data_IF_322174308811
#
_entry.id   IF_322174308811
#
_cell.length_a   1.000
_cell.length_b   1.000
_cell.length_c   1.000
_cell.angle_alpha   90.00
_cell.angle_beta   90.00
_cell.angle_gamma   90.00
#
_symmetry.space_group_name_H-M   'P 1'
#
loop_
_entity.id
_entity.type
_entity.pdbx_description
1 polymer ?
#
# COMPACT_ATOMS: atom_id res chain seq x y z
N UNK A 1 -0.10 44.53 -10.03
CA UNK A 1 -1.38 44.09 -9.07
C UNK A 1 -1.02 42.51 -9.44
N UNK A 2 -0.41 41.94 -8.15
CA UNK A 2 -0.66 40.43 -8.50
C UNK A 2 -1.66 40.08 -8.11
N UNK A 3 -2.18 39.48 -9.19
CA UNK A 3 -3.78 38.20 -8.72
C UNK A 3 -2.87 37.30 -7.94
N UNK A 4 -3.32 37.36 -6.21
CA UNK A 4 -3.00 36.30 -5.91
C UNK A 4 -3.80 35.17 -6.28
N UNK A 5 -4.01 34.12 -7.08
CA UNK A 5 -4.83 32.71 -7.09
C UNK A 5 -4.91 32.28 -5.90
N UNK A 6 -6.30 32.64 -5.43
CA UNK A 6 -6.68 32.04 -4.04
C UNK A 6 -6.75 30.51 -4.55
N UNK A 7 -5.55 29.49 -4.21
CA UNK A 7 -5.69 27.92 -4.53
C UNK A 7 -7.15 28.03 -3.80
N UNK A 8 -8.25 27.32 -4.41
CA UNK A 8 -9.10 26.79 -3.24
C UNK A 8 -8.57 25.46 -2.73
N UNK A 9 -8.78 25.41 -0.83
CA UNK A 9 -7.70 24.62 -0.37
C UNK A 9 -8.67 23.46 -0.83
N UNK A 10 -8.10 22.39 -1.80
CA UNK A 10 -8.90 20.71 -1.74
C UNK A 10 -7.76 20.62 -1.06
N UNK A 11 -8.57 19.29 0.04
CA UNK A 11 -7.73 18.88 1.07
C UNK A 11 -6.65 18.10 0.86
N UNK A 12 -6.21 17.83 2.18
CA UNK A 12 -4.82 16.31 1.94
C UNK A 12 -5.65 15.53 1.25
N UNK A 13 -4.99 14.76 0.40
CA UNK A 13 -5.47 13.23 -0.12
C UNK A 13 -4.45 12.37 0.32
N UNK A 14 -4.37 11.33 1.26
CA UNK A 14 -3.14 10.44 1.53
C UNK A 14 -3.23 9.21 1.17
N UNK A 15 -2.55 8.26 0.04
CA UNK A 15 -2.18 7.39 -0.02
C UNK A 15 -1.51 6.38 0.64
N UNK A 16 -1.70 4.94 1.34
CA UNK A 16 -1.10 4.24 2.40
C UNK A 16 -0.45 3.37 1.31
N UNK A 17 0.47 2.47 0.99
CA UNK A 17 1.14 1.80 0.04
C UNK A 17 1.68 0.96 0.86
N UNK A 18 0.84 -0.73 0.84
CA UNK A 18 1.24 -1.71 1.84
C UNK A 18 1.32 -2.91 0.78
N UNK A 19 1.66 -4.20 1.64
CA UNK A 19 1.87 -5.17 0.92
C UNK A 19 3.45 -5.88 1.52
N UNK A 20 3.61 -7.06 0.83
CA UNK A 20 4.57 -7.93 1.68
C UNK A 20 5.90 -7.34 1.06
N UNK A 21 6.92 -8.08 2.44
CA UNK A 21 8.17 -7.34 1.44
C UNK A 21 9.21 -8.27 0.64
N UNK A 22 9.49 -6.23 -0.48
CA UNK A 22 10.10 -6.80 -1.42
C UNK A 22 9.30 -7.05 -2.46
N UNK A 23 7.41 -6.52 -2.22
CA UNK A 23 6.54 -6.31 -3.38
C UNK A 23 6.58 -5.10 -4.67
N UNK A 24 7.44 -4.26 -3.57
CA UNK A 24 8.05 -2.64 -4.66
C UNK A 24 7.41 -1.41 -4.02
N UNK A 25 6.97 -1.37 -3.09
CA UNK A 25 6.20 -0.87 -2.26
C UNK A 25 7.08 0.81 -2.48
N UNK A 26 8.50 0.75 -2.35
CA UNK A 26 9.12 2.09 -2.14
C UNK A 26 9.12 2.33 -3.62
N UNK A 27 9.35 1.49 -4.66
CA UNK A 27 9.54 1.66 -6.02
C UNK A 27 8.21 2.32 -6.30
N UNK A 28 6.88 2.19 -6.30
CA UNK A 28 5.82 2.53 -6.52
C UNK A 28 5.45 4.04 -5.75
N UNK A 29 5.96 4.04 -4.63
CA UNK A 29 5.91 5.33 -3.88
C UNK A 29 7.05 6.46 -4.60
N UNK A 30 7.96 5.81 -5.38
CA UNK A 30 8.86 6.70 -6.08
C UNK A 30 7.89 6.83 -7.70
N UNK A 31 7.60 5.85 -8.11
CA UNK A 31 6.73 6.20 -9.54
C UNK A 31 5.47 6.74 -9.02
N UNK A 32 4.86 6.89 -7.79
CA UNK A 32 3.48 7.67 -7.82
C UNK A 32 3.71 9.42 -7.47
N UNK A 33 5.20 9.65 -6.84
CA UNK A 33 5.13 10.93 -6.45
C UNK A 33 5.82 11.28 -7.87
N UNK A 34 6.61 10.78 -8.94
CA UNK A 34 6.78 11.10 -10.11
C UNK A 34 6.02 11.89 -11.03
N UNK A 35 5.20 10.82 -10.84
CA UNK A 35 3.52 10.40 -12.14
C UNK A 35 2.63 12.25 -11.34
N UNK A 36 2.45 12.18 -10.47
CA UNK A 36 1.83 13.77 -10.01
C UNK A 36 2.60 14.93 -9.70
N UNK A 37 4.00 15.34 -9.39
CA UNK A 37 4.85 15.87 -9.56
C UNK A 37 4.67 16.29 -11.02
N UNK A 38 5.32 15.70 -12.08
CA UNK A 38 4.67 15.62 -13.68
C UNK A 38 3.41 16.35 -14.17
N UNK A 39 1.93 15.95 -13.55
CA UNK A 39 0.98 16.58 -13.83
C UNK A 39 0.50 17.25 -13.03
N UNK A 40 1.48 18.24 -12.13
CA UNK A 40 1.32 19.30 -11.94
C UNK A 40 0.74 19.58 -10.18
N UNK A 41 0.83 18.54 -9.72
CA UNK A 41 0.24 18.05 -8.50
C UNK A 41 1.19 18.46 -7.47
N UNK A 42 1.21 18.55 -6.60
CA UNK A 42 2.23 18.79 -5.37
C UNK A 42 1.99 18.05 -4.49
N UNK A 43 2.72 16.57 -4.87
CA UNK A 43 2.86 15.36 -3.53
C UNK A 43 4.05 15.64 -2.88
N UNK A 44 3.58 14.84 -1.50
CA UNK A 44 4.60 14.82 -0.51
C UNK A 44 4.94 13.09 -0.23
N UNK A 45 6.09 13.02 -0.04
CA UNK A 45 6.38 11.44 0.45
C UNK A 45 6.87 11.38 2.28
N UNK A 46 5.98 10.25 3.06
CA UNK A 46 6.29 10.15 4.29
C UNK A 46 6.75 8.57 3.86
N UNK A 47 7.95 8.06 4.94
CA UNK A 47 8.66 7.48 4.56
C UNK A 47 8.12 7.10 6.46
N UNK A 48 7.47 5.81 6.32
CA UNK A 48 7.01 5.37 7.92
C UNK A 48 8.09 3.66 8.15
N UNK A 49 9.29 3.79 7.16
CA UNK A 49 9.63 2.32 7.40
C UNK A 49 11.37 2.63 7.68
N UNK A 50 11.60 2.86 9.58
CA UNK A 50 12.47 3.00 10.28
C UNK A 50 13.76 2.18 9.85
N UNK A 51 13.62 1.17 9.32
CA UNK A 51 14.86 0.41 9.41
C UNK A 51 15.38 0.22 7.75
N UNK A 52 14.96 0.93 7.12
CA UNK A 52 15.70 0.97 5.46
C UNK A 52 16.52 1.47 5.58
N UNK A 53 17.70 1.24 4.58
CA UNK A 53 18.60 2.12 4.39
C UNK A 53 18.69 3.14 3.20
N UNK A 54 18.17 2.57 2.07
CA UNK A 54 18.47 3.37 1.16
C UNK A 54 16.67 3.33 0.16
N UNK A 55 16.51 4.28 0.09
CA UNK A 55 14.82 4.80 -0.47
C UNK A 55 15.31 5.70 -1.67
N UNK A 56 14.49 4.69 -2.97
CA UNK A 56 14.16 4.93 -4.44
C UNK A 56 13.93 6.54 -5.04
N UNK A 57 13.63 7.22 -3.93
CA UNK A 57 12.72 8.65 -3.83
C UNK A 57 13.54 9.63 -2.51
N UNK A 58 13.35 11.12 -2.70
CA UNK A 58 13.87 12.03 -2.35
C UNK A 58 12.55 11.77 -0.97
N UNK A 59 12.48 11.87 0.12
CA UNK A 59 11.53 11.82 1.24
C UNK A 59 11.55 13.26 1.69
N UNK A 60 10.32 13.52 2.42
CA UNK A 60 9.98 14.87 2.36
C UNK A 60 9.91 14.75 4.09
N UNK A 61 9.04 13.80 4.86
CA UNK A 61 8.83 13.60 5.93
C UNK A 61 9.65 12.14 6.10
N UNK A 62 10.33 12.20 7.01
CA UNK A 62 10.92 10.55 7.48
C UNK A 62 10.85 10.12 9.03
N UNK A 63 10.51 9.44 9.22
CA UNK A 63 10.34 8.86 10.67
C UNK A 63 11.71 8.88 11.27
N UNK A 64 12.83 8.42 10.81
CA UNK A 64 14.02 7.95 11.02
C UNK A 64 14.86 9.33 11.33
N UNK A 65 14.38 10.71 10.96
CA UNK A 65 15.02 11.65 11.34
C UNK A 65 14.18 12.22 13.24
N UNK A 66 13.19 11.32 13.46
CA UNK A 66 12.27 10.72 14.61
C UNK A 66 12.94 10.24 15.83
N UNK A 67 13.00 8.75 15.27
CA UNK A 67 13.16 8.06 15.87
C UNK A 67 14.84 7.58 15.15
N UNK A 68 15.81 7.33 15.65
CA UNK A 68 17.32 6.09 15.53
C UNK A 68 17.11 4.89 16.06
N UNK A 69 16.47 4.10 15.07
CA UNK A 69 16.70 2.61 14.92
C UNK A 69 17.71 1.68 15.67
N UNK A 70 18.84 2.23 15.24
CA UNK A 70 19.84 1.64 15.67
C UNK A 70 20.48 2.38 17.16
N UNK A 71 20.19 3.28 17.24
CA UNK A 71 20.22 3.77 19.09
C UNK A 71 19.33 2.87 19.95
N UNK A 72 18.03 2.60 19.47
CA UNK A 72 17.27 1.60 19.94
C UNK A 72 17.65 0.46 20.33
N UNK A 73 18.15 -0.41 19.54
CA UNK A 73 18.82 -1.54 19.62
C UNK A 73 19.91 -1.48 20.50
N UNK A 74 20.58 -0.73 20.39
CA UNK A 74 22.00 -0.49 21.56
C UNK A 74 21.57 -0.43 22.71
N UNK A 75 20.37 1.02 22.81
CA UNK A 75 20.22 1.32 24.48
C UNK A 75 19.35 -0.05 25.13
N UNK A 76 18.39 -0.80 24.49
CA UNK A 76 17.26 -1.47 25.06
C UNK A 76 18.39 -3.06 24.86
N UNK A 77 19.56 -3.41 24.47
CA UNK A 77 19.66 -4.67 24.01
C UNK A 77 18.89 -5.60 22.87
N UNK A 78 18.46 -5.18 22.20
CA UNK A 78 17.25 -5.32 21.56
C UNK A 78 18.07 -6.04 19.95
N UNK A 79 17.50 -7.39 19.91
CA UNK A 79 17.60 -7.83 18.38
C UNK A 79 16.65 -6.94 17.03
N UNK A 80 16.86 -6.92 15.73
CA UNK A 80 16.78 -6.30 14.97
C UNK A 80 15.02 -5.98 14.81
N UNK A 81 14.59 -7.38 14.77
CA UNK A 81 12.81 -7.39 15.16
C UNK A 81 12.53 -6.90 16.54
N UNK A 82 12.76 -6.86 17.48
CA UNK A 82 12.31 -5.85 18.59
C UNK A 82 12.69 -4.75 18.75
N UNK A 83 13.93 -4.22 18.16
CA UNK A 83 14.11 -2.97 17.89
C UNK A 83 12.97 -1.83 16.78
N UNK A 84 12.80 -3.00 15.78
CA UNK A 84 11.76 -2.37 14.52
C UNK A 84 10.36 -2.13 15.35
N UNK A 85 9.99 -3.45 16.46
CA UNK A 85 8.66 -3.13 17.05
C UNK A 85 8.56 -1.75 17.85
N UNK A 86 9.25 -1.93 18.70
CA UNK A 86 10.38 -0.73 19.57
C UNK A 86 9.92 0.87 18.64
N UNK A 87 10.80 0.39 17.78
CA UNK A 87 11.05 2.11 17.19
C UNK A 87 9.42 2.25 16.45
N UNK A 88 8.25 1.40 15.81
CA UNK A 88 7.58 1.55 15.39
C UNK A 88 6.15 2.32 16.57
N UNK A 89 6.71 1.44 17.56
CA UNK A 89 5.78 1.83 19.03
C UNK A 89 6.12 3.36 19.15
N UNK A 90 7.30 3.77 18.90
CA UNK A 90 7.32 5.04 19.46
C UNK A 90 7.26 6.06 18.23
N UNK A 91 7.45 5.83 16.71
CA UNK A 91 7.11 6.85 15.95
C UNK A 91 5.58 7.20 16.34
N UNK A 92 4.40 6.56 16.51
CA UNK A 92 3.35 6.51 16.95
C UNK A 92 3.05 7.77 17.95
N UNK A 93 3.87 8.00 18.83
CA UNK A 93 4.09 8.70 19.54
C UNK A 93 4.65 10.08 19.50
N UNK A 94 4.93 10.22 18.30
CA UNK A 94 5.62 11.27 17.39
C UNK A 94 4.83 11.59 16.25
N UNK A 95 3.53 11.18 16.19
CA UNK A 95 2.48 11.41 15.10
C UNK A 95 2.35 13.21 15.03
N UNK A 96 2.39 14.03 16.46
CA UNK A 96 1.93 15.02 16.35
C UNK A 96 2.88 15.96 15.62
N UNK A 97 4.35 15.39 16.20
CA UNK A 97 5.64 15.65 15.20
C UNK A 97 5.18 15.87 13.29
N UNK A 98 5.07 14.40 13.45
CA UNK A 98 5.08 14.56 11.92
C UNK A 98 4.09 15.00 11.16
N UNK A 99 2.78 14.70 11.65
CA UNK A 99 1.73 15.84 11.14
C UNK A 99 1.91 17.67 11.42
N UNK A 100 2.82 17.97 12.00
CA UNK A 100 3.32 19.56 11.95
C UNK A 100 3.88 19.64 10.70
N UNK A 101 5.18 18.85 10.51
CA UNK A 101 6.13 18.63 8.92
C UNK A 101 4.99 18.35 7.81
N UNK A 102 3.98 17.96 7.92
CA UNK A 102 3.04 17.21 6.45
C UNK A 102 2.12 18.93 6.40
N UNK A 103 1.60 19.15 7.44
CA UNK A 103 1.45 20.28 7.57
C UNK A 103 2.02 21.63 7.35
N UNK A 104 3.48 21.73 7.53
CA UNK A 104 4.39 23.20 6.81
C UNK A 104 4.30 22.83 5.74
N UNK A 105 4.43 21.71 4.49
CA UNK A 105 4.69 21.30 3.48
C UNK A 105 3.45 21.19 2.65
N UNK A 106 2.43 20.78 3.39
CA UNK A 106 0.92 21.69 2.44
C UNK A 106 0.95 20.83 1.04
N UNK A 107 0.87 19.61 1.20
CA UNK A 107 0.80 18.98 0.14
C UNK A 107 -0.61 18.84 -0.39
N UNK A 108 -0.94 18.59 -1.66
CA UNK A 108 -2.20 18.24 -2.47
C UNK A 108 -2.31 16.35 -2.20
N UNK A 109 -1.42 15.78 -1.95
CA UNK A 109 -1.11 14.39 -2.01
C UNK A 109 0.24 14.17 -0.86
N UNK A 110 -0.73 12.97 0.31
CA UNK A 110 1.04 12.55 0.54
C UNK A 110 0.98 11.08 0.35
N UNK A 111 2.08 10.81 -0.34
CA UNK A 111 1.87 9.24 -0.75
C UNK A 111 3.23 8.68 1.03
N UNK A 112 2.54 7.54 1.11
CA UNK A 112 3.06 7.26 2.60
C UNK A 112 3.21 5.27 2.65
N UNK A 113 4.52 5.27 2.80
CA UNK A 113 5.55 4.62 2.14
C UNK A 113 5.60 3.58 3.33
N UNK A 114 5.14 2.24 3.57
CA UNK A 114 5.26 1.84 4.83
C UNK A 114 5.88 0.63 5.21
N UNK A 115 6.13 0.31 6.19
CA UNK A 115 7.51 -0.83 6.85
C UNK A 115 7.49 -1.84 6.14
N UNK A 116 8.30 -2.06 5.74
CA UNK A 116 8.79 -3.53 4.44
C UNK A 116 8.00 -4.91 5.57
N UNK A 117 7.90 -5.11 6.41
CA UNK A 117 7.39 -6.12 7.38
C UNK A 117 5.96 -5.35 7.39
N UNK A 118 4.72 -6.43 6.83
CA UNK A 118 3.32 -5.69 7.10
C UNK A 118 3.13 -6.37 8.59
N UNK A 119 3.25 -6.24 9.08
CA UNK A 119 2.98 -7.53 10.44
C UNK A 119 3.30 -6.25 11.41
N UNK A 120 4.35 -5.95 11.08
CA UNK A 120 4.77 -4.39 11.64
C UNK A 120 4.12 -3.15 11.69
N UNK A 121 3.31 -2.72 10.53
CA UNK A 121 2.36 -1.57 10.40
C UNK A 121 0.99 -2.04 10.72
N UNK A 122 0.50 -3.72 9.88
CA UNK A 122 -1.19 -3.57 9.98
C UNK A 122 -2.06 -4.40 10.78
N UNK A 123 -0.64 -5.35 11.63
CA UNK A 123 -0.90 -6.26 12.99
C UNK A 123 -0.80 -5.53 14.26
N UNK A 124 -0.05 -4.52 14.21
CA UNK A 124 0.13 -4.08 15.48
C UNK A 124 -0.93 -2.35 15.90
N UNK A 125 -1.54 -1.56 16.88
CA UNK A 125 -1.91 -1.12 17.34
C UNK A 125 -1.62 0.34 16.62
N UNK A 126 -0.22 0.55 16.46
CA UNK A 126 0.96 1.63 16.22
C UNK A 126 0.43 2.56 15.05
N UNK A 127 0.33 0.66 14.32
CA UNK A 127 -0.01 1.44 12.43
C UNK A 127 -1.35 1.44 11.94
N UNK A 128 -1.99 0.97 13.03
CA UNK A 128 -3.79 1.44 13.30
C UNK A 128 -3.50 2.56 13.42
N UNK A 129 -2.99 3.26 14.34
CA UNK A 129 -3.34 4.81 15.54
C UNK A 129 -2.65 5.87 14.12
N UNK A 130 -1.54 5.25 13.47
CA UNK A 130 -1.02 6.42 12.49
C UNK A 130 -2.01 6.51 11.31
N UNK A 131 -2.67 5.68 10.78
CA UNK A 131 -3.38 5.59 9.33
C UNK A 131 -4.54 6.89 10.39
N UNK A 132 -5.24 6.59 11.37
CA UNK A 132 -6.44 7.20 11.93
C UNK A 132 -5.72 8.83 12.48
N UNK A 133 -4.72 8.82 12.67
CA UNK A 133 -4.14 10.11 13.29
C UNK A 133 -3.45 11.04 12.30
N UNK A 134 -3.42 10.83 10.99
CA UNK A 134 -3.06 11.83 9.95
C UNK A 134 -4.07 11.64 9.52
N UNK A 135 -3.87 13.39 9.73
CA UNK A 135 -4.87 14.13 9.29
C UNK A 135 -5.18 14.56 7.53
N UNK A 136 -6.26 14.20 7.47
CA UNK A 136 -6.38 14.21 5.80
C UNK A 136 -7.96 14.18 5.24
N UNK A 137 -7.95 15.03 4.56
CA UNK A 137 -9.46 14.36 4.10
C UNK A 137 -10.19 13.58 3.58
N UNK A 138 -9.36 12.86 2.41
CA UNK A 138 -9.76 11.48 2.13
C UNK A 138 -8.30 10.22 2.14
N UNK A 139 -8.87 9.25 2.57
CA UNK A 139 -7.29 8.24 2.54
C UNK A 139 -7.81 6.79 2.16
N UNK A 140 -6.91 6.42 1.37
CA UNK A 140 -6.60 5.05 0.42
C UNK A 140 -5.56 4.15 0.84
N UNK A 141 -5.44 3.00 0.49
CA UNK A 141 -4.79 2.11 0.49
C UNK A 141 -3.83 0.99 -0.66
N UNK A 142 -2.99 1.42 -1.04
CA UNK A 142 -2.74 0.48 -1.84
C UNK A 142 -2.08 -0.98 -1.85
N UNK A 143 -2.85 -1.80 -2.01
CA UNK A 143 -2.31 -3.26 -1.34
C UNK A 143 -1.23 -3.94 -2.41
N UNK A 144 -0.57 -4.20 -2.50
CA UNK A 144 0.35 -5.16 -3.24
C UNK A 144 0.32 -6.43 -3.44
N UNK A 145 -0.17 -6.98 -4.35
CA UNK A 145 0.75 -8.49 -4.91
C UNK A 145 1.50 -8.38 -5.71
N UNK A 146 2.68 -9.33 -4.79
CA UNK A 146 3.56 -9.72 -5.81
C UNK A 146 3.99 -10.52 -7.03
N UNK A 147 3.71 -10.21 -7.80
CA UNK A 147 3.71 -10.62 -9.00
C UNK A 147 4.64 -12.29 -9.34
N UNK A 148 5.86 -12.04 -8.83
CA UNK A 148 6.65 -13.24 -8.91
C UNK A 148 6.04 -14.28 -7.62
N UNK A 149 5.60 -14.01 -6.56
CA UNK A 149 4.75 -14.09 -5.15
C UNK A 149 3.77 -15.61 -5.82
N UNK A 150 2.90 -14.75 -7.16
CA UNK A 150 1.43 -15.27 -6.88
C UNK A 150 1.14 -15.84 -8.43
N UNK A 151 2.42 -16.55 -8.40
CA UNK A 151 2.51 -17.74 -9.79
C UNK A 151 1.60 -18.94 -9.43
N UNK A 152 1.63 -19.20 -7.92
CA UNK A 152 0.72 -20.60 -8.17
C UNK A 152 -0.31 -19.92 -7.15
N UNK A 153 -1.83 -21.04 -8.10
CA UNK A 153 -2.99 -20.28 -7.39
C UNK A 153 -3.40 -20.51 -5.79
N UNK A 154 -2.47 -21.29 -4.79
CA UNK A 154 -2.56 -21.51 -3.84
C UNK A 154 -1.77 -20.20 -2.71
N UNK A 155 -0.52 -19.39 -3.34
CA UNK A 155 -0.24 -18.05 -3.12
C UNK A 155 -1.06 -17.53 -3.48
N UNK A 156 -1.50 -17.02 -4.66
CA UNK A 156 -2.66 -16.03 -4.76
C UNK A 156 -4.19 -16.24 -3.48
N UNK A 157 -4.49 -17.24 -3.57
CA UNK A 157 -5.73 -17.19 -2.36
C UNK A 157 -4.79 -17.10 -1.21
N UNK A 158 -3.45 -17.40 -0.33
CA UNK A 158 -3.01 -16.88 0.80
C UNK A 158 -2.52 -15.43 0.38
N UNK A 159 -2.59 -14.63 0.03
CA UNK A 159 -1.69 -13.22 -0.85
C UNK A 159 -3.16 -12.31 -0.57
N UNK A 160 -4.58 -13.40 -1.01
CA UNK A 160 -6.12 -12.71 -1.16
C UNK A 160 -6.43 -12.71 0.62
N UNK A 161 -5.61 -13.43 1.05
CA UNK A 161 -6.66 -13.48 2.54
C UNK A 161 -5.87 -12.44 3.18
N UNK A 162 -4.66 -12.56 2.74
CA UNK A 162 -3.82 -11.16 3.52
C UNK A 162 -4.16 -9.49 3.35
N UNK A 163 -4.61 -9.76 2.28
CA UNK A 163 -5.08 -8.27 1.59
C UNK A 163 -6.48 -8.19 2.04
N UNK A 164 -7.32 -8.99 2.84
CA UNK A 164 -8.45 -8.94 2.88
C UNK A 164 -8.55 -8.62 4.51
N UNK A 165 -7.45 -9.15 5.20
CA UNK A 165 -6.89 -9.02 6.54
C UNK A 165 -6.41 -7.66 7.01
N UNK A 166 -5.57 -7.10 6.09
CA UNK A 166 -4.94 -5.61 5.83
C UNK A 166 -6.48 -4.71 6.02
N UNK A 167 -7.27 -4.89 4.89
CA UNK A 167 -8.19 -3.63 4.49
C UNK A 167 -9.11 -3.52 5.88
N UNK A 168 -9.65 -4.98 6.20
CA UNK A 168 -9.70 -4.67 7.15
C UNK A 168 -9.38 -4.24 8.95
N UNK A 169 -8.03 -4.32 9.05
CA UNK A 169 -7.40 -3.96 10.01
C UNK A 169 -7.03 -2.23 9.83
N UNK A 170 -6.73 -1.80 8.54
CA UNK A 170 -6.80 -0.31 8.32
C UNK A 170 -8.23 0.09 8.57
N UNK A 171 -8.87 -0.23 7.88
CA UNK A 171 -10.25 0.00 7.50
C UNK A 171 -10.18 1.32 6.54
N UNK A 172 -9.53 1.22 5.89
CA UNK A 172 -9.54 2.40 4.36
C UNK A 172 -9.88 1.60 3.25
N UNK A 173 -10.62 2.41 2.27
CA UNK A 173 -11.00 1.98 0.97
C UNK A 173 -9.22 1.14 0.38
N UNK A 174 -9.44 0.60 -0.31
CA UNK A 174 -8.42 -0.47 -0.89
C UNK A 174 -8.52 -0.56 -2.00
N UNK A 175 -7.31 -0.31 -2.80
CA UNK A 175 -7.13 -0.90 -4.22
C UNK A 175 -5.95 -1.98 -4.00
N UNK A 176 -6.62 -2.88 -5.08
CA UNK A 176 -5.35 -4.48 -4.90
C UNK A 176 -4.67 -4.23 -6.37
N UNK A 177 -3.28 -3.88 -6.13
CA UNK A 177 -2.58 -3.82 -7.35
C UNK A 177 -0.87 -5.12 -7.39
N UNK A 178 -1.36 -5.88 -8.66
CA UNK A 178 -0.17 -6.91 -8.96
C UNK A 178 0.69 -6.34 -9.46
N UNK A 179 1.58 -5.89 -8.95
CA UNK A 179 3.19 -5.74 -9.17
C UNK A 179 3.97 -6.34 -10.29
N UNK A 180 5.26 -6.15 -10.53
CA UNK A 180 6.15 -6.64 -11.33
C UNK A 180 5.87 -7.62 -12.19
N UNK A 181 4.95 -6.79 -13.24
CA UNK A 181 3.89 -7.66 -14.91
C UNK A 181 5.02 -8.14 -15.38
N UNK A 182 6.26 -7.15 -15.52
CA UNK A 182 7.29 -7.21 -16.42
C UNK A 182 7.87 -8.71 -16.36
N UNK A 183 7.88 -9.37 -14.95
CA UNK A 183 8.66 -10.51 -15.02
C UNK A 183 7.27 -11.71 -14.47
N UNK A 184 6.26 -11.96 -15.20
CA UNK A 184 4.89 -13.09 -14.98
C UNK A 184 4.92 -12.97 -16.47
N UNK A 185 5.04 -12.18 -17.53
CA UNK A 185 5.13 -12.75 -18.95
C UNK A 185 4.02 -13.33 -19.18
N UNK A 186 3.90 -14.58 -19.66
CA UNK A 186 2.55 -15.51 -20.20
C UNK A 186 1.65 -15.88 -18.79
N UNK A 187 2.04 -15.57 -17.75
CA UNK A 187 1.57 -16.05 -16.59
C UNK A 187 -0.06 -15.01 -15.89
N UNK A 188 0.70 -13.96 -16.67
CA UNK A 188 -0.48 -12.71 -15.99
C UNK A 188 -1.82 -12.77 -16.65
N UNK A 189 -1.74 -13.55 -17.67
CA UNK A 189 -3.34 -13.88 -18.55
C UNK A 189 -4.18 -14.87 -17.32
N UNK A 190 -3.70 -15.89 -17.16
CA UNK A 190 -3.58 -16.79 -16.00
C UNK A 190 -4.58 -16.30 -14.43
N UNK A 191 -3.49 -15.29 -14.35
CA UNK A 191 -3.46 -14.67 -12.73
C UNK A 191 -4.64 -13.61 -12.81
N UNK A 192 -4.74 -12.84 -13.82
CA UNK A 192 -5.75 -11.88 -14.14
C UNK A 192 -7.27 -12.29 -14.18
N UNK A 193 -7.42 -13.90 -14.57
CA UNK A 193 -8.48 -14.50 -14.86
C UNK A 193 -9.08 -14.74 -13.38
N UNK A 194 -8.05 -15.36 -12.71
CA UNK A 194 -8.59 -15.92 -10.91
C UNK A 194 -9.31 -14.90 -10.40
N UNK A 195 -9.12 -13.73 -10.65
CA UNK A 195 -9.58 -12.42 -10.02
C UNK A 195 -11.15 -12.46 -10.34
N UNK A 196 -10.99 -12.92 -11.88
CA UNK A 196 -12.58 -12.65 -12.69
C UNK A 196 -13.72 -14.12 -12.48
N UNK A 197 -12.86 -15.11 -12.58
CA UNK A 197 -13.31 -16.48 -12.36
C UNK A 197 -13.33 -17.17 -11.57
N UNK A 198 -13.88 -17.62 -10.76
CA UNK A 198 -14.06 -18.41 -9.21
C UNK A 198 -13.24 -19.90 -9.90
N UNK A 199 -14.71 -20.39 -10.91
CA UNK A 199 -14.19 -21.60 -11.49
C UNK A 199 -13.07 -21.86 -11.79
N UNK A 200 -12.30 -20.82 -12.68
CA UNK A 200 -10.75 -21.43 -13.07
C UNK A 200 -9.66 -21.15 -12.17
N UNK A 201 -9.69 -20.46 -10.71
CA UNK A 201 -9.37 -20.47 -9.58
C UNK A 201 -9.12 -21.70 -9.35
N UNK A 202 -10.68 -22.09 -8.90
CA UNK A 202 -10.60 -23.80 -7.94
C UNK A 202 -9.96 -24.76 -8.75
N UNK A 203 -10.50 -24.89 -10.31
CA UNK A 203 -9.39 -25.78 -11.69
C UNK A 203 -8.20 -25.72 -11.11
N UNK A 204 -7.12 -24.62 -10.92
CA UNK A 204 -6.02 -24.24 -10.94
C UNK A 204 -5.56 -24.73 -9.55
N UNK A 205 -6.42 -24.96 -8.66
CA UNK A 205 -5.87 -24.99 -7.48
C UNK A 205 -5.66 -26.93 -7.47
N UNK A 206 -6.84 -27.41 -7.92
CA UNK A 206 -7.30 -28.40 -8.13
C UNK A 206 -6.12 -29.33 -8.91
N UNK A 207 -5.29 -28.63 -10.06
CA UNK A 207 -3.68 -29.19 -10.45
C UNK A 207 -2.87 -29.10 -10.07
N UNK A 208 -2.85 -28.62 -8.83
CA UNK A 208 -1.68 -28.32 -8.24
C UNK A 208 -1.24 -29.06 -7.00
N UNK A 209 -2.55 -29.08 -6.03
CA UNK A 209 -2.79 -29.57 -4.84
C UNK A 209 -3.99 -30.58 -4.43
N UNK A 210 -3.75 -31.44 -3.72
CA UNK A 210 -4.53 -32.45 -3.13
C UNK A 210 -5.36 -32.46 -1.66
N UNK A 211 -6.08 -32.96 -1.31
CA UNK A 211 -6.61 -33.36 0.25
C UNK A 211 -6.51 -31.86 1.03
N UNK A 212 -6.36 -31.99 1.96
CA UNK A 212 -6.42 -30.94 3.26
C UNK A 212 -5.94 -29.43 2.50
N UNK A 213 -4.86 -29.36 1.88
CA UNK A 213 -4.31 -28.03 1.27
C UNK A 213 -5.55 -27.48 -0.14
N UNK A 214 -5.70 -28.44 -0.80
CA UNK A 214 -7.09 -28.64 -1.48
C UNK A 214 -8.61 -27.95 -1.01
N UNK A 215 -8.91 -28.41 0.11
CA UNK A 215 -10.21 -28.36 0.93
C UNK A 215 -9.96 -26.94 1.71
N UNK A 216 -8.52 -26.24 2.39
CA UNK A 216 -8.70 -25.64 3.12
C UNK A 216 -8.51 -24.09 1.77
N UNK A 217 -7.95 -24.19 0.73
CA UNK A 217 -7.24 -23.10 -0.16
C UNK A 217 -9.16 -23.01 -0.69
N UNK A 218 -10.07 -23.84 -1.23
CA UNK A 218 -11.63 -23.89 -1.72
C UNK A 218 -12.13 -23.05 -0.62
N UNK A 219 -11.87 -23.30 0.59
CA UNK A 219 -12.97 -22.76 1.83
C UNK A 219 -12.52 -21.45 1.83
N UNK A 220 -11.49 -21.21 1.68
CA UNK A 220 -11.19 -19.60 1.93
C UNK A 220 -11.38 -19.06 0.81
N UNK A 221 -11.41 -19.55 -0.56
CA UNK A 221 -12.18 -18.52 -1.75
C UNK A 221 -13.28 -18.89 -1.89
N UNK A 222 -14.55 -19.54 -1.65
CA UNK A 222 -15.39 -19.24 -1.03
C UNK A 222 -15.79 -18.45 -0.43
N UNK A 223 -15.46 -18.25 1.05
CA UNK A 223 -15.82 -17.31 1.78
C UNK A 223 -15.48 -15.99 1.20
N UNK A 224 -14.25 -15.49 0.97
CA UNK A 224 -13.86 -14.51 0.08
C UNK A 224 -14.71 -14.33 -1.10
N UNK A 225 -15.38 -14.66 -1.61
CA UNK A 225 -16.27 -14.53 -2.79
C UNK A 225 -17.53 -14.04 -2.10
N UNK A 226 -18.00 -15.06 -0.97
CA UNK A 226 -19.11 -14.52 -0.58
C UNK A 226 -19.62 -13.41 -0.67
N UNK A 227 -19.07 -12.51 -0.26
CA UNK A 227 -18.95 -11.06 0.03
C UNK A 227 -18.72 -10.07 -1.18
N UNK A 228 -18.67 -11.26 -2.40
CA UNK A 228 -19.12 -10.23 -3.87
C UNK A 228 -17.31 -9.42 -3.97
N UNK A 229 -16.55 -10.39 -3.15
CA UNK A 229 -14.59 -9.52 -2.99
C UNK A 229 -14.36 -10.55 -4.23
N UNK A 230 -14.72 -9.87 -5.25
CA UNK A 230 -14.16 -10.06 -6.64
C UNK A 230 -13.13 -9.02 -6.65
N UNK A 231 -11.47 -9.34 -6.53
CA UNK A 231 -10.80 -8.57 -6.02
C UNK A 231 -10.16 -8.01 -7.66
N UNK A 232 -10.94 -6.77 -7.76
CA UNK A 232 -9.67 -6.85 -9.31
C UNK A 232 -8.42 -5.91 -9.22
N UNK A 233 -7.78 -6.82 -9.68
CA UNK A 233 -6.15 -6.67 -9.38
C UNK A 233 -6.32 -5.70 -10.98
N UNK A 234 -5.44 -4.83 -10.61
CA UNK A 234 -4.63 -3.54 -11.36
C UNK A 234 -3.22 -4.17 -11.63
N UNK A 235 -3.27 -4.59 -12.99
CA UNK A 235 -2.04 -5.07 -13.13
C UNK A 235 -0.60 -3.82 -13.25
N UNK A 236 0.19 -3.91 -12.79
CA UNK A 236 1.54 -2.63 -13.25
C UNK A 236 2.60 -3.35 -13.07
N UNK A 237 3.43 -2.41 -14.03
CA UNK A 237 5.24 -2.69 -13.93
C UNK A 237 5.64 -1.57 -13.21
N UNK A 238 6.45 -1.44 -12.27
CA UNK A 238 7.16 -0.10 -11.66
C UNK A 238 8.16 -0.02 -12.52
N UNK A 239 8.92 -0.56 -13.24
CA UNK A 239 9.99 -0.91 -14.23
C UNK A 239 9.62 0.06 -15.47
N UNK A 240 8.84 -0.70 -16.10
CA UNK A 240 8.28 0.01 -17.51
C UNK A 240 6.83 1.09 -17.39
N UNK A 241 6.82 1.10 -16.38
CA UNK A 241 5.70 2.14 -16.16
C UNK A 241 4.12 1.83 -16.87
N UNK A 242 4.07 0.80 -17.21
CA UNK A 242 2.95 0.15 -17.71
C UNK A 242 1.78 0.28 -16.53
N UNK A 243 0.64 0.05 -16.67
CA UNK A 243 -0.66 0.32 -15.78
C UNK A 243 -0.72 1.37 -14.90
N UNK A 244 0.23 2.16 -14.81
CA UNK A 244 0.66 3.40 -13.89
C UNK A 244 -1.16 4.24 -14.13
N UNK A 245 -1.43 4.63 -15.19
CA UNK A 245 -2.31 4.94 -15.48
C UNK A 245 -4.31 4.90 -15.35
N UNK A 246 -3.68 3.50 -14.69
CA UNK A 246 -4.74 3.14 -14.76
C UNK A 246 -5.09 3.06 -13.00
N UNK A 247 -4.26 2.72 -12.73
CA UNK A 247 -3.91 2.84 -10.84
C UNK A 247 -4.57 4.43 -10.70
N UNK A 248 -3.72 5.31 -11.26
CA UNK A 248 -4.24 6.69 -11.35
C UNK A 248 -5.76 6.97 -10.89
N UNK A 249 -6.10 6.50 -12.52
CA UNK A 249 -7.81 6.81 -12.67
C UNK A 249 -8.30 5.94 -11.21
N UNK A 250 -8.05 4.81 -10.89
CA UNK A 250 -8.13 4.25 -9.45
C UNK A 250 -8.44 5.49 -8.51
N UNK A 251 -7.41 5.45 -8.18
CA UNK A 251 -6.80 6.54 -7.26
C UNK A 251 -8.15 7.70 -7.24
N UNK A 252 -8.11 8.59 -8.13
CA UNK A 252 -8.70 9.51 -8.66
C UNK A 252 -10.04 9.26 -8.22
N UNK A 253 -10.83 8.32 -8.70
CA UNK A 253 -12.32 7.64 -8.37
C UNK A 253 -12.38 8.01 -7.36
N UNK A 254 -11.48 7.34 -5.66
CA UNK A 254 -11.99 6.80 -4.85
C UNK A 254 -11.55 8.33 -4.09
N UNK A 255 -10.48 8.98 -4.30
CA UNK A 255 -9.83 10.15 -3.61
C UNK A 255 -10.51 11.56 -3.60
N UNK A 256 -11.43 11.40 -4.70
CA UNK A 256 -12.12 12.19 -5.45
C UNK A 256 -13.76 12.16 -5.28
N UNK A 257 -14.42 10.75 -4.64
CA UNK A 257 -15.79 10.96 -4.23
C UNK A 257 -16.77 12.03 -3.40
N UNK A 258 -16.41 13.39 -3.23
CA UNK A 258 -16.83 14.06 -2.59
C UNK A 258 -16.73 15.31 -3.47
N UNK A 259 -16.12 15.23 -4.97
CA UNK A 259 -16.39 16.25 -6.04
C UNK A 259 -17.50 15.68 -6.76
N UNK A 260 -18.74 16.03 -6.69
CA UNK A 260 -19.93 15.90 -7.90
C UNK A 260 -19.02 17.08 -8.89
N UNK A 261 -18.76 16.78 -9.89
CA UNK A 261 -18.70 17.57 -10.94
C UNK A 261 -19.67 17.99 -11.64
N UNK A 262 -19.80 19.42 -11.34
CA UNK A 262 -21.21 19.69 -11.47
C UNK A 262 -20.61 20.46 -12.69
N UNK A 263 -21.53 19.36 -14.22
CA UNK A 263 -21.27 19.66 -15.43
C UNK A 263 -22.15 20.98 -15.86
#
# INVERSE_FOLDING_TARGET
MKYKQIKNQTGLKTIFISGTAGSGKSLLTSKLHEYYSKNGAFAAVLNLDPGVENLPYTCDVDVRDHVDYVSIMKQYSLGPNGALIMTNDLIASKIDDIQNEINHINPDYLIVDTPGQIELFAYRSSGRFLVENISSEEKTNIFLFDGALITSPVNFVSIALLATSIRLRLNLPTINVLTKTDLIGIKLKNILQWTTNLSTLENAISNETDGETYTLSTNILRGLNLDGFTQELLPISNVTGEGLINLESALSRILNLGEEVEG
#
